data_IF_160134609458
#
_entry.id   IF_160134609458
#
_cell.length_a   1.000
_cell.length_b   1.000
_cell.length_c   1.000
_cell.angle_alpha   90.00
_cell.angle_beta   90.00
_cell.angle_gamma   90.00
#
_symmetry.space_group_name_H-M   'P 1'
#
loop_
_entity.id
_entity.type
_entity.pdbx_description
1 polymer ?
#
# COMPACT_ATOMS: atom_id res chain seq x y z
N UNK A 1 8.40 -9.10 19.00
CA UNK A 1 8.84 -9.33 18.22
C UNK A 1 7.60 -9.96 16.87
N UNK A 2 7.29 -11.01 17.77
CA UNK A 2 6.20 -12.09 16.85
C UNK A 2 5.11 -11.62 16.19
N UNK A 3 4.31 -10.82 17.16
CA UNK A 3 3.30 -10.00 16.88
C UNK A 3 3.42 -8.98 16.03
N UNK A 4 4.25 -8.22 15.98
CA UNK A 4 4.74 -7.14 14.73
C UNK A 4 4.83 -7.83 13.72
N UNK A 5 5.00 -8.87 13.55
CA UNK A 5 5.72 -9.85 12.33
C UNK A 5 4.46 -10.16 11.94
N UNK A 6 3.36 -10.70 12.97
CA UNK A 6 1.98 -11.22 12.35
C UNK A 6 1.01 -10.02 11.70
N UNK A 7 0.83 -8.95 12.63
CA UNK A 7 0.48 -7.78 12.03
C UNK A 7 0.91 -7.50 10.62
N UNK A 8 2.42 -7.57 10.45
CA UNK A 8 2.90 -6.78 8.60
C UNK A 8 2.42 -7.94 7.96
N UNK A 9 2.12 -9.55 8.03
CA UNK A 9 1.87 -10.25 7.62
C UNK A 9 -0.06 -9.85 7.23
N UNK A 10 -0.79 -9.77 8.05
CA UNK A 10 -2.41 -9.40 8.52
C UNK A 10 -2.44 -8.06 7.21
N UNK A 11 -1.37 -7.04 7.29
CA UNK A 11 -1.84 -6.18 6.19
C UNK A 11 -2.06 -6.06 5.05
N UNK A 12 -1.26 -7.72 4.42
CA UNK A 12 -1.94 -8.23 3.20
C UNK A 12 -3.58 -8.16 2.87
N UNK A 13 -4.34 -8.96 4.18
CA UNK A 13 -5.48 -9.13 4.13
C UNK A 13 -6.33 -8.04 4.61
N UNK A 14 -5.82 -7.12 5.01
CA UNK A 14 -6.62 -5.84 6.15
C UNK A 14 -5.50 -4.66 6.31
N UNK A 15 -6.00 -3.48 5.45
CA UNK A 15 -5.32 -1.99 5.97
C UNK A 15 -6.12 -1.46 7.06
N UNK A 16 -7.25 -1.69 7.23
CA UNK A 16 -7.70 -1.35 8.40
C UNK A 16 -8.49 -2.21 9.06
N UNK A 17 -8.03 -2.89 10.11
CA UNK A 17 -8.65 -3.88 10.41
C UNK A 17 -9.23 -3.64 12.04
N UNK A 18 -10.90 -3.89 12.47
CA UNK A 18 -11.29 -3.48 13.08
C UNK A 18 -10.98 -4.17 14.45
N UNK A 19 -11.29 -3.34 15.99
CA UNK A 19 -11.18 -3.74 17.16
C UNK A 19 -11.39 -5.47 17.45
N UNK A 20 -12.48 -5.68 16.70
CA UNK A 20 -13.05 -7.49 16.66
C UNK A 20 -11.79 -8.26 16.13
N UNK A 21 -11.65 -7.79 14.63
CA UNK A 21 -10.63 -8.12 13.60
C UNK A 21 -9.38 -8.52 14.25
N UNK A 22 -9.12 -7.72 15.48
CA UNK A 22 -7.63 -7.47 15.85
C UNK A 22 -7.88 -8.26 16.88
N UNK A 23 -8.54 -9.01 17.79
CA UNK A 23 -9.68 -9.57 18.87
C UNK A 23 -9.12 -11.46 18.26
N UNK A 24 -9.85 -11.55 17.51
CA UNK A 24 -9.99 -12.69 16.83
C UNK A 24 -8.73 -13.42 16.27
N UNK A 25 -7.94 -12.48 15.64
CA UNK A 25 -6.22 -12.90 14.82
C UNK A 25 -5.78 -13.04 16.08
N UNK A 26 -5.68 -12.29 17.10
CA UNK A 26 -4.35 -12.55 18.02
C UNK A 26 -4.91 -13.16 19.45
N UNK A 27 -5.63 -13.72 19.27
CA UNK A 27 -6.35 -14.34 20.44
C UNK A 27 -5.11 -14.87 22.05
N UNK A 28 -4.03 -14.68 21.56
CA UNK A 28 -2.74 -15.09 22.15
C UNK A 28 -2.69 -13.83 23.09
N UNK A 29 -3.02 -12.20 22.75
CA UNK A 29 -2.87 -11.02 23.26
C UNK A 29 -4.17 -10.66 24.12
N UNK A 30 -3.80 -10.48 25.33
CA UNK A 30 -4.68 -9.65 26.51
C UNK A 30 -4.27 -8.40 25.92
N UNK A 31 -5.58 -8.11 25.09
CA UNK A 31 -5.97 -6.47 25.05
C UNK A 31 -6.69 -5.85 26.02
N UNK A 32 -6.08 -4.47 26.07
CA UNK A 32 -6.25 -3.51 26.86
C UNK A 32 -5.63 -2.40 26.28
N UNK A 33 -6.38 -0.93 26.92
CA UNK A 33 -6.19 0.44 26.09
C UNK A 33 -4.60 0.50 25.38
N UNK A 34 -4.08 0.14 26.03
CA UNK A 34 -2.44 0.59 25.76
C UNK A 34 -1.92 -0.76 24.57
N UNK A 35 -2.14 -1.76 24.66
CA UNK A 35 -2.49 -2.80 23.82
C UNK A 35 -3.05 -2.63 22.28
N UNK A 36 -4.25 -1.96 22.20
CA UNK A 36 -5.07 -1.94 21.10
C UNK A 36 -4.46 -0.20 21.00
N UNK A 37 -3.91 0.31 21.27
CA UNK A 37 -3.20 2.01 20.84
C UNK A 37 -2.37 0.81 20.02
N UNK A 38 -1.38 0.60 20.19
CA UNK A 38 -0.32 -0.34 20.07
C UNK A 38 -0.46 -0.80 18.75
N UNK A 39 -1.39 -1.48 18.41
CA UNK A 39 -1.95 -1.94 17.31
C UNK A 39 -2.56 -0.82 16.21
N UNK A 40 -3.22 0.04 16.90
CA UNK A 40 -3.91 0.82 16.16
C UNK A 40 -2.52 1.81 15.20
N UNK A 41 -1.60 1.91 16.11
CA UNK A 41 -0.11 2.76 15.45
C UNK A 41 0.04 1.75 14.71
N UNK A 42 0.67 0.30 15.09
CA UNK A 42 1.49 -0.33 14.02
C UNK A 42 0.28 -0.52 12.53
N UNK A 43 -0.87 -1.09 12.43
CA UNK A 43 -1.39 -0.10 11.32
C UNK A 43 -1.36 1.01 10.58
N UNK A 44 -1.72 1.85 11.24
CA UNK A 44 -1.37 3.17 11.22
C UNK A 44 0.04 3.67 10.17
N UNK A 45 1.25 3.11 10.98
CA UNK A 45 2.62 3.32 10.36
C UNK A 45 2.81 2.30 8.89
N UNK A 46 1.98 1.18 9.27
CA UNK A 46 2.21 0.15 7.98
C UNK A 46 0.70 1.02 6.87
N UNK A 47 0.37 1.68 6.93
CA UNK A 47 -0.34 2.55 5.79
C UNK A 47 0.05 3.41 5.46
N UNK A 48 0.85 4.30 6.18
CA UNK A 48 1.86 5.46 5.81
C UNK A 48 2.80 5.02 4.68
N UNK A 49 3.44 3.97 5.04
CA UNK A 49 4.96 3.79 4.52
C UNK A 49 3.95 2.82 3.32
N UNK A 50 2.85 2.17 3.12
CA UNK A 50 1.98 1.67 1.59
C UNK A 50 1.87 2.74 0.74
N UNK A 51 1.09 4.01 1.05
CA UNK A 51 0.26 4.86 0.54
C UNK A 51 1.77 5.98 0.21
N UNK A 52 3.09 6.45 1.04
CA UNK A 52 4.51 6.84 0.34
C UNK A 52 5.14 6.30 -0.80
N UNK A 53 4.86 4.65 -0.60
CA UNK A 53 5.61 4.25 -1.97
C UNK A 53 4.45 4.53 -3.11
N UNK A 54 3.18 4.30 -2.70
CA UNK A 54 1.97 4.73 -4.05
C UNK A 54 2.89 6.19 -5.09
N UNK A 55 2.70 7.04 -3.73
CA UNK A 55 3.02 8.16 -4.19
C UNK A 55 4.20 8.62 -5.05
N UNK A 56 4.99 7.58 -4.28
CA UNK A 56 6.40 8.17 -5.00
C UNK A 56 6.72 7.30 -6.40
N UNK A 57 6.36 6.32 -6.70
CA UNK A 57 6.14 5.45 -8.16
C UNK A 57 5.07 6.33 -8.75
N UNK A 58 3.87 6.43 -8.46
CA UNK A 58 3.37 7.58 -9.34
C UNK A 58 3.84 8.81 -10.14
N UNK A 59 4.28 9.37 -8.87
CA UNK A 59 5.17 10.62 -9.10
C UNK A 59 6.35 10.56 -10.33
N UNK A 60 6.74 9.24 -10.16
CA UNK A 60 7.83 9.10 -11.20
C UNK A 60 7.57 8.71 -11.83
N UNK A 61 6.68 7.79 -12.35
CA UNK A 61 5.76 7.61 -13.48
C UNK A 61 5.12 8.87 -14.26
N UNK A 62 5.00 9.96 -13.64
CA UNK A 62 4.07 10.79 -14.16
C UNK A 62 5.14 12.10 -15.02
N UNK A 63 6.53 12.00 -13.98
CA UNK A 63 7.94 12.86 -14.79
C UNK A 63 8.03 12.05 -15.87
N UNK A 64 8.65 10.79 -15.72
CA UNK A 64 8.96 10.17 -16.94
C UNK A 64 7.98 9.90 -18.38
N UNK A 65 6.94 10.42 -17.50
CA UNK A 65 6.09 10.03 -18.64
C UNK A 65 5.61 11.59 -19.57
N UNK A 66 5.93 12.92 -18.39
CA UNK A 66 6.68 14.29 -19.72
C UNK A 66 8.19 14.08 -20.07
N UNK A 67 8.82 13.60 -19.68
CA UNK A 67 10.09 13.72 -20.44
C UNK A 67 10.05 12.84 -21.77
N UNK A 68 9.79 11.90 -21.75
CA UNK A 68 9.28 11.14 -22.99
C UNK A 68 8.34 11.70 -24.33
N UNK A 69 8.26 12.96 -24.63
CA UNK A 69 7.56 13.37 -25.37
C UNK A 69 7.84 12.46 -26.46
N UNK A 70 6.42 11.95 -27.37
CA UNK A 70 7.01 11.91 -28.77
C UNK A 70 6.39 10.22 -29.21
N UNK A 71 6.57 9.48 -28.02
CA UNK A 71 5.62 8.13 -28.25
C UNK A 71 3.91 7.85 -27.60
N UNK A 72 3.44 7.27 -28.57
CA UNK A 72 2.49 6.95 -28.62
C UNK A 72 1.35 6.58 -27.39
N UNK A 73 0.54 6.86 -27.00
CA UNK A 73 -0.92 6.50 -26.02
C UNK A 73 -1.11 5.61 -25.55
N UNK A 74 -0.74 4.65 -26.29
CA UNK A 74 -1.00 3.12 -26.51
C UNK A 74 -0.41 2.55 -25.47
N UNK A 75 0.73 2.74 -25.13
CA UNK A 75 1.73 1.94 -23.87
C UNK A 75 1.63 2.41 -22.58
N UNK A 76 0.78 3.18 -22.05
CA UNK A 76 1.52 4.08 -20.96
C UNK A 76 0.62 3.19 -20.08
N UNK A 77 -0.59 2.36 -20.30
CA UNK A 77 -1.41 1.30 -18.90
C UNK A 77 -0.17 0.46 -18.67
N UNK A 78 0.72 -0.33 -19.14
CA UNK A 78 1.02 -1.32 -19.30
C UNK A 78 2.59 -1.48 -18.16
N UNK A 79 2.98 0.06 -18.12
CA UNK A 79 3.84 0.51 -17.15
C UNK A 79 3.84 0.78 -15.99
N UNK A 80 2.11 1.51 -15.33
CA UNK A 80 1.65 1.33 -14.30
C UNK A 80 0.87 0.44 -13.62
N UNK A 81 1.54 -1.16 -14.01
CA UNK A 81 1.04 -1.50 -13.30
C UNK A 81 2.04 -2.63 -11.97
N UNK A 82 1.23 -2.82 -11.26
CA UNK A 82 2.38 -3.65 -9.98
C UNK A 82 1.94 -5.45 -10.40
N UNK A 83 2.99 -5.77 -10.56
CA UNK A 83 3.27 -7.28 -10.82
C UNK A 83 4.11 -7.44 -9.96
N UNK A 84 4.63 -9.14 -9.53
CA UNK A 84 5.37 -9.97 -8.39
C UNK A 84 6.64 -9.30 -8.75
N UNK A 85 7.08 -8.98 -9.99
CA UNK A 85 8.62 -9.26 -11.16
C UNK A 85 9.00 -7.34 -10.97
N UNK A 86 7.66 -6.74 -10.45
CA UNK A 86 7.83 -4.79 -10.16
C UNK A 86 8.54 -4.53 -8.83
N UNK A 87 9.53 -3.46 -8.77
CA UNK A 87 10.25 -2.81 -7.75
C UNK A 87 9.22 -2.71 -6.65
N UNK A 88 8.01 -2.16 -6.69
CA UNK A 88 7.41 -1.50 -5.77
C UNK A 88 6.92 -2.74 -5.50
N UNK A 89 6.40 -3.83 -5.82
CA UNK A 89 6.06 -5.16 -5.31
C UNK A 89 7.70 -5.80 -4.21
N UNK A 90 8.51 -5.82 -4.66
CA UNK A 90 9.82 -6.46 -4.15
C UNK A 90 10.14 -5.44 -3.07
N UNK A 91 9.89 -3.95 -2.72
CA UNK A 91 9.63 -3.11 -1.46
C UNK A 91 8.57 -3.21 -0.65
N UNK A 92 7.42 -3.45 -1.28
CA UNK A 92 6.22 -3.92 0.06
C UNK A 92 6.44 -5.26 0.36
N UNK A 93 6.80 -6.51 -0.63
CA UNK A 93 6.99 -7.87 0.07
C UNK A 93 8.26 -7.53 1.42
N UNK A 94 9.18 -6.69 1.20
CA UNK A 94 10.38 -6.76 1.43
C UNK A 94 10.02 -6.24 3.10
N UNK A 95 9.55 -4.87 3.03
CA UNK A 95 8.90 -4.60 3.88
C UNK A 95 7.85 -5.42 5.46
N UNK A 96 6.79 -5.82 4.83
CA UNK A 96 5.76 -7.55 5.12
C UNK A 96 5.80 -8.18 5.38
N UNK A 97 6.82 -8.82 4.55
CA UNK A 97 6.91 -10.18 4.81
C UNK A 97 8.65 -10.30 4.65
N UNK A 98 9.68 -9.76 5.57
CA UNK A 98 10.73 -9.82 5.47
C UNK A 98 11.63 -10.54 5.18
N UNK A 99 10.98 -12.37 5.22
CA UNK A 99 11.53 -13.48 5.62
C UNK A 99 10.91 -14.06 4.32
N UNK A 100 10.55 -13.49 3.01
CA UNK A 100 9.63 -13.87 2.36
C UNK A 100 9.01 -15.68 2.82
N UNK A 101 8.93 -15.90 3.39
CA UNK A 101 8.28 -17.50 3.16
C UNK A 101 6.78 -17.33 3.17
N UNK A 102 5.63 -16.61 3.27
CA UNK A 102 4.67 -16.31 2.64
C UNK A 102 4.57 -15.68 1.16
N UNK A 103 3.60 -16.53 0.67
CA UNK A 103 3.56 -15.61 -0.71
C UNK A 103 2.01 -14.72 -0.53
N UNK A 104 2.37 -13.75 -1.12
CA UNK A 104 1.39 -12.37 -1.03
C UNK A 104 0.50 -12.84 -2.21
N UNK A 105 -0.59 -12.40 -1.68
CA UNK A 105 -2.33 -12.56 -1.85
C UNK A 105 -2.50 -12.09 -3.12
N UNK A 106 -3.08 -12.61 -3.97
CA UNK A 106 -3.19 -11.57 -5.50
C UNK A 106 -4.26 -10.54 -5.11
N UNK A 107 -5.10 -10.56 -4.23
CA UNK A 107 -5.81 -9.67 -3.86
C UNK A 107 -4.99 -8.56 -3.54
N UNK A 108 -3.44 -8.50 -2.80
CA UNK A 108 -3.09 -7.45 -2.30
C UNK A 108 -1.94 -6.50 -3.53
N UNK A 109 -2.47 -7.47 -4.01
CA UNK A 109 -1.47 -6.93 -5.90
C UNK A 109 -2.04 -6.00 -6.53
N UNK A 110 -3.73 -6.40 -6.47
CA UNK A 110 -4.57 -6.10 -7.42
C UNK A 110 -5.03 -4.72 -6.78
N UNK A 111 -5.21 -4.48 -4.86
CA UNK A 111 -5.49 -3.70 -4.41
C UNK A 111 -4.14 -2.26 -4.71
N UNK A 112 -2.96 -3.30 -4.55
CA UNK A 112 -1.69 -1.88 -5.18
C UNK A 112 -1.46 -1.60 -5.99
N UNK A 113 -2.42 -2.15 -7.02
CA UNK A 113 -2.42 -1.71 -8.41
C UNK A 113 -3.38 -0.75 -8.40
N UNK A 114 -4.76 -0.83 -7.97
CA UNK A 114 -5.61 0.34 -8.27
C UNK A 114 -5.04 1.77 -7.39
N UNK A 115 -4.85 1.13 -6.42
CA UNK A 115 -3.82 2.32 -5.46
C UNK A 115 -2.94 3.38 -6.26
N UNK A 116 -1.97 2.47 -6.47
CA UNK A 116 -1.15 3.19 -7.68
C UNK A 116 -2.08 4.22 -8.99
N UNK A 117 -3.04 3.27 -9.13
CA UNK A 117 -3.60 3.95 -10.49
C UNK A 117 -4.01 5.19 -10.31
N UNK A 118 -4.84 5.32 -9.02
CA UNK A 118 -5.44 6.12 -8.29
C UNK A 118 -4.45 7.20 -8.26
N UNK A 119 -3.28 7.18 -7.46
CA UNK A 119 -2.57 7.95 -7.07
C UNK A 119 -2.03 8.44 -8.50
N UNK A 120 -1.84 8.23 -9.38
CA UNK A 120 -1.08 8.13 -10.87
C UNK A 120 -2.17 9.77 -11.09
N UNK A 121 -3.76 8.86 -11.12
CA UNK A 121 -4.57 9.56 -12.29
C UNK A 121 -4.55 11.27 -11.18
N UNK A 122 -4.99 11.15 -10.06
CA UNK A 122 -4.55 12.27 -9.31
C UNK A 122 -3.55 13.24 -9.95
N UNK A 123 -2.40 12.77 -9.58
CA UNK A 123 -1.13 13.45 -9.49
C UNK A 123 -1.07 13.94 -11.25
N UNK A 124 -1.55 13.03 -12.51
CA UNK A 124 -1.46 13.26 -13.80
C UNK A 124 -2.32 14.55 -14.20
N UNK A 125 -3.51 14.83 -13.70
CA UNK A 125 -4.35 15.42 -13.51
C UNK A 125 -4.59 16.80 -12.59
N UNK A 126 -3.57 17.02 -11.74
CA UNK A 126 -3.49 18.16 -11.16
C UNK A 126 -4.26 18.33 -9.82
N UNK A 127 -5.12 17.04 -9.56
CA UNK A 127 -5.81 17.15 -8.03
C UNK A 127 -4.95 16.83 -7.08
N UNK A 128 -3.50 16.70 -6.78
CA UNK A 128 -3.14 16.59 -6.06
C UNK A 128 -2.24 17.84 -5.12
N UNK A 129 -2.97 18.87 -5.32
CA UNK A 129 -2.59 20.10 -4.71
C UNK A 129 -3.85 20.76 -4.01
N UNK A 130 -5.25 20.07 -3.97
CA UNK A 130 -6.05 19.99 -2.98
C UNK A 130 -5.59 19.05 -1.86
N UNK A 131 -5.21 19.96 -0.60
CA UNK A 131 -5.10 19.35 0.57
C UNK A 131 -5.64 17.82 0.54
N UNK A 132 -7.13 17.77 0.80
CA UNK A 132 -7.87 16.65 0.70
C UNK A 132 -7.69 15.45 -0.26
N UNK A 133 -7.14 15.47 -1.61
CA UNK A 133 -6.90 14.49 -2.56
C UNK A 133 -6.93 12.97 -2.32
N UNK A 134 -6.05 12.82 -1.40
CA UNK A 134 -6.20 11.51 -0.85
C UNK A 134 -6.88 10.55 0.08
N UNK A 135 -8.08 11.51 0.15
CA UNK A 135 -9.10 11.08 0.94
C UNK A 135 -9.78 10.07 -0.24
N UNK A 136 -10.24 10.12 -1.05
CA UNK A 136 -11.05 9.72 -2.25
C UNK A 136 -10.25 8.05 -2.42
N UNK A 137 -8.90 8.11 -2.45
CA UNK A 137 -7.89 6.68 -2.46
C UNK A 137 -7.53 5.93 -1.36
N UNK A 138 -8.04 6.73 0.04
CA UNK A 138 -8.31 5.79 1.36
C UNK A 138 -9.57 5.12 1.41
N UNK A 139 -10.43 5.18 0.81
CA UNK A 139 -11.50 4.81 0.52
C UNK A 139 -11.63 3.38 0.07
#
# INVERSE_FOLDING_TARGET
PCHLKKAKLMFFYARYPSSNTLKTYFPDVKFNRCVTSQMIKWFSNFREFFYIQMERFARQAVREALTREGAPRLGRESHLRVGRDTELYRILNMHYNKSNVYQVPERFIEVSDVALREFYSAIWTGRDSDPCWKKGIYK
#
